data_IF_967427948332
#
_entry.id   IF_967427948332
#
_cell.length_a   1.000
_cell.length_b   1.000
_cell.length_c   1.000
_cell.angle_alpha   90.00
_cell.angle_beta   90.00
_cell.angle_gamma   90.00
#
_symmetry.space_group_name_H-M   'P 1'
#
loop_
_entity.id
_entity.type
_entity.pdbx_description
1 polymer ?
#
# COMPACT_ATOMS: atom_id res chain seq x y z
N UNK A 1 14.21 -15.75 -34.01
CA UNK A 1 13.87 -14.88 -33.04
C UNK A 1 14.04 -15.78 -32.13
N UNK A 2 14.33 -15.36 -31.12
CA UNK A 2 14.99 -16.17 -29.62
C UNK A 2 14.12 -15.74 -29.14
N UNK A 3 12.84 -16.73 -27.53
CA UNK A 3 11.73 -16.07 -27.10
C UNK A 3 12.67 -15.68 -25.64
N UNK A 4 12.42 -14.57 -25.18
CA UNK A 4 12.72 -13.80 -23.90
C UNK A 4 12.75 -14.68 -23.21
N UNK A 5 13.37 -14.98 -22.39
CA UNK A 5 13.72 -16.10 -21.41
C UNK A 5 12.74 -15.03 -20.05
N UNK A 6 12.08 -16.19 -19.23
CA UNK A 6 11.51 -15.83 -17.90
C UNK A 6 12.65 -15.26 -17.20
N UNK A 7 13.10 -14.48 -16.50
CA UNK A 7 13.89 -14.16 -15.07
C UNK A 7 12.79 -15.23 -14.24
N UNK A 8 12.59 -16.07 -14.13
CA UNK A 8 11.76 -16.58 -13.12
C UNK A 8 11.83 -18.27 -13.78
N UNK A 9 13.16 -18.89 -13.57
CA UNK A 9 13.14 -20.27 -14.27
C UNK A 9 12.38 -21.03 -12.69
N UNK A 10 11.86 -21.66 -12.95
CA UNK A 10 10.84 -22.75 -11.60
C UNK A 10 11.62 -23.13 -10.42
N UNK A 11 11.44 -22.72 -9.06
CA UNK A 11 11.32 -22.86 -8.14
C UNK A 11 10.22 -23.64 -7.60
N UNK A 12 10.19 -24.69 -6.92
CA UNK A 12 9.53 -25.00 -6.30
C UNK A 12 8.96 -24.64 -4.73
N UNK A 13 7.76 -24.89 -4.49
CA UNK A 13 7.19 -23.81 -3.86
C UNK A 13 7.63 -24.36 -2.33
N UNK A 14 8.13 -23.76 -1.62
CA UNK A 14 8.06 -24.32 0.65
C UNK A 14 6.65 -24.72 0.83
N UNK A 15 6.66 -26.00 1.53
CA UNK A 15 5.70 -26.12 2.14
C UNK A 15 4.51 -24.90 3.24
N UNK A 16 3.65 -24.49 3.19
CA UNK A 16 3.18 -23.23 3.57
C UNK A 16 2.42 -23.64 5.00
N UNK A 17 2.93 -23.48 6.01
CA UNK A 17 1.79 -23.32 7.21
C UNK A 17 0.96 -22.38 7.80
N UNK A 18 -0.27 -22.89 8.06
CA UNK A 18 -1.33 -21.80 8.22
C UNK A 18 -1.12 -21.07 9.65
N UNK A 19 -1.69 -19.77 9.71
CA UNK A 19 -1.27 -19.21 10.90
C UNK A 19 -2.22 -19.73 11.60
N UNK A 20 -2.00 -19.64 13.25
CA UNK A 20 -2.56 -20.34 14.44
C UNK A 20 -4.21 -19.48 14.14
N UNK A 21 -5.13 -20.07 14.45
CA UNK A 21 -6.54 -19.67 14.79
C UNK A 21 -6.36 -19.08 16.14
N UNK A 22 -6.78 -17.98 16.47
CA UNK A 22 -7.14 -17.54 17.46
C UNK A 22 -8.29 -18.40 18.20
N UNK A 23 -8.26 -18.72 19.38
CA UNK A 23 -9.63 -19.39 19.68
C UNK A 23 -10.43 -18.78 20.73
N UNK A 24 -11.17 -17.70 20.35
CA UNK A 24 -11.60 -17.19 22.07
C UNK A 24 -12.13 -18.09 22.87
N UNK A 25 -11.97 -18.17 24.08
CA UNK A 25 -12.29 -18.63 24.71
C UNK A 25 -12.52 -17.19 26.05
N UNK A 26 -14.24 -17.49 26.66
CA UNK A 26 -14.43 -16.61 27.63
C UNK A 26 -14.45 -17.25 28.72
N UNK A 27 -14.14 -16.26 29.56
CA UNK A 27 -13.95 -15.82 30.91
C UNK A 27 -14.53 -15.29 31.43
N UNK A 28 -16.05 -14.77 32.01
CA UNK A 28 -16.74 -14.10 33.44
C UNK A 28 -16.18 -14.67 34.78
N UNK A 29 -15.79 -13.08 35.07
CA UNK A 29 -15.65 -12.45 36.77
C UNK A 29 -15.00 -11.75 36.92
N UNK A 30 -15.54 -10.55 37.22
CA UNK A 30 -16.41 -10.20 38.66
C UNK A 30 -15.94 -10.01 39.84
N UNK A 31 -15.15 -8.45 39.92
CA UNK A 31 -14.45 -8.08 40.83
C UNK A 31 -14.82 -6.38 41.19
N UNK A 32 -15.65 -5.75 42.06
CA UNK A 32 -16.20 -4.35 42.50
C UNK A 32 -14.46 -4.19 43.67
N UNK A 33 -14.34 -3.25 43.04
CA UNK A 33 -13.64 -2.50 44.04
C UNK A 33 -13.36 -1.01 43.54
N UNK A 34 -13.94 -0.19 44.46
CA UNK A 34 -13.27 1.40 44.83
C UNK A 34 -12.61 2.48 44.04
N UNK A 35 -13.20 3.69 43.22
CA UNK A 35 -12.61 4.89 43.32
C UNK A 35 -11.72 5.48 44.21
N UNK A 36 -11.01 6.06 44.56
CA UNK A 36 -11.10 7.86 44.46
C UNK A 36 -10.08 8.35 43.35
N UNK A 37 -10.85 10.01 43.57
CA UNK A 37 -10.94 10.73 42.43
C UNK A 37 -9.09 10.93 41.93
N UNK A 38 -8.93 11.76 41.11
CA UNK A 38 -7.41 13.02 40.49
C UNK A 38 -6.37 12.38 40.56
N UNK A 39 -6.29 12.03 39.29
CA UNK A 39 -4.76 12.83 38.79
C UNK A 39 -5.06 12.56 36.91
N UNK A 40 -4.35 13.44 36.52
CA UNK A 40 -4.46 14.18 34.89
C UNK A 40 -2.70 13.25 35.02
N UNK A 41 -2.76 12.19 34.03
CA UNK A 41 -1.86 11.47 33.57
C UNK A 41 -1.49 12.49 32.11
N UNK A 42 -0.77 13.11 32.28
CA UNK A 42 0.05 14.08 31.26
C UNK A 42 0.49 13.01 30.29
N UNK A 43 0.28 12.79 28.79
CA UNK A 43 0.35 12.00 27.80
C UNK A 43 1.65 11.48 27.96
N UNK A 44 2.18 10.53 27.88
CA UNK A 44 3.75 10.07 27.58
C UNK A 44 3.53 10.30 26.10
N UNK A 45 4.12 11.75 25.30
CA UNK A 45 4.71 11.68 24.07
C UNK A 45 5.54 10.58 24.01
N UNK A 46 5.91 10.07 23.11
CA UNK A 46 6.59 8.86 22.45
C UNK A 46 7.26 9.75 21.03
N UNK A 47 8.11 10.77 21.95
CA UNK A 47 9.37 11.20 21.15
C UNK A 47 9.86 10.57 19.93
N UNK A 48 9.60 10.86 18.86
CA UNK A 48 10.80 9.71 17.66
C UNK A 48 11.70 10.47 17.99
N UNK A 49 13.05 9.18 17.63
CA UNK A 49 14.29 9.64 17.80
C UNK A 49 14.52 10.62 16.29
N UNK A 50 15.50 11.20 16.52
CA UNK A 50 16.06 12.25 15.52
C UNK A 50 16.27 11.47 14.33
N UNK A 51 15.84 11.77 12.89
CA UNK A 51 16.09 11.09 11.97
C UNK A 51 17.86 10.68 11.57
N UNK A 52 18.62 11.52 12.23
CA UNK A 52 20.29 11.31 11.69
C UNK A 52 20.25 9.98 13.02
N UNK A 53 19.86 9.69 14.11
CA UNK A 53 20.15 8.38 15.05
C UNK A 53 19.09 7.47 14.37
N UNK A 54 18.05 7.69 13.75
CA UNK A 54 17.51 6.53 13.50
C UNK A 54 18.66 6.00 11.82
N UNK A 55 18.72 6.86 10.89
CA UNK A 55 19.65 6.57 10.01
C UNK A 55 20.78 5.72 10.66
N UNK A 56 21.37 5.52 11.70
CA UNK A 56 22.40 5.21 12.23
C UNK A 56 22.35 3.58 12.76
N UNK A 57 20.99 3.82 13.51
CA UNK A 57 20.88 2.07 14.09
C UNK A 57 20.28 1.72 12.34
N UNK A 58 19.56 2.14 11.61
CA UNK A 58 19.34 1.28 10.01
C UNK A 58 20.96 0.98 10.19
N UNK A 59 22.08 1.97 9.45
CA UNK A 59 22.91 1.17 9.39
C UNK A 59 24.20 0.00 9.77
N UNK A 60 23.72 0.70 11.29
CA UNK A 60 24.99 -0.54 12.31
C UNK A 60 24.08 -1.44 12.75
N UNK A 61 22.71 -1.66 12.80
CA UNK A 61 22.13 -3.00 13.77
C UNK A 61 21.48 -3.31 12.64
N UNK A 62 21.07 -4.04 11.10
CA UNK A 62 20.33 -4.26 10.29
C UNK A 62 19.70 -5.61 10.71
N UNK A 63 19.78 -6.25 11.96
CA UNK A 63 19.45 -7.67 12.24
C UNK A 63 18.14 -6.66 12.97
N UNK A 64 18.24 -5.91 13.84
CA UNK A 64 17.61 -5.49 14.65
C UNK A 64 16.76 -4.69 14.07
N UNK A 65 17.07 -3.43 13.28
CA UNK A 65 15.79 -2.99 12.44
C UNK A 65 14.90 -4.23 11.35
N UNK A 66 15.19 -4.97 10.86
CA UNK A 66 14.52 -6.32 10.31
C UNK A 66 13.74 -6.30 11.69
N UNK A 67 14.35 -7.08 12.52
CA UNK A 67 12.96 -7.15 13.62
C UNK A 67 11.65 -6.05 14.18
N UNK A 68 12.48 -4.78 14.12
CA UNK A 68 11.75 -3.60 14.77
C UNK A 68 10.59 -3.25 13.25
N UNK A 69 11.03 -3.49 11.86
CA UNK A 69 10.25 -3.43 11.15
C UNK A 69 9.05 -4.84 10.76
N UNK A 70 9.71 -5.82 11.02
CA UNK A 70 8.92 -6.65 11.11
C UNK A 70 7.65 -6.40 12.15
N UNK A 71 7.67 -6.45 13.25
CA UNK A 71 6.69 -6.13 14.76
C UNK A 71 6.01 -4.71 13.41
N UNK A 72 6.65 -3.82 13.61
CA UNK A 72 5.48 -2.58 13.08
C UNK A 72 4.61 -3.07 12.13
N UNK A 73 5.19 -3.98 10.67
CA UNK A 73 4.63 -4.32 9.77
C UNK A 73 3.51 -5.07 10.48
N UNK A 74 3.67 -6.07 10.89
CA UNK A 74 2.88 -7.38 11.61
C UNK A 74 1.41 -6.56 12.47
N UNK A 75 1.90 -5.13 13.19
CA UNK A 75 0.47 -4.47 13.66
C UNK A 75 0.03 -3.07 12.78
N UNK A 76 0.73 -3.51 11.36
CA UNK A 76 -0.39 -2.47 10.49
C UNK A 76 -1.40 -3.44 9.85
N UNK A 77 -1.75 -4.64 9.96
CA UNK A 77 -3.41 -5.37 9.66
C UNK A 77 -3.89 -4.84 11.14
N UNK A 78 -3.58 -4.30 11.70
CA UNK A 78 -4.52 -3.74 13.31
C UNK A 78 -4.74 -2.15 13.10
N UNK A 79 -3.66 -1.69 12.93
CA UNK A 79 -3.65 -0.14 12.98
C UNK A 79 -3.19 0.74 11.64
N UNK A 80 -3.02 0.04 10.98
CA UNK A 80 -2.86 0.28 9.22
C UNK A 80 -3.90 0.67 8.33
N UNK A 81 -3.84 0.39 7.39
CA UNK A 81 -4.68 0.69 6.02
C UNK A 81 -5.57 -0.75 5.94
N UNK A 82 -6.73 -0.64 6.35
CA UNK A 82 -7.88 -1.80 6.16
C UNK A 82 -8.15 -2.71 5.52
N UNK A 83 -7.80 -2.17 4.44
CA UNK A 83 -8.04 -2.84 2.76
C UNK A 83 -6.55 -4.04 2.66
N UNK A 84 -5.01 -3.68 3.57
CA UNK A 84 -4.56 -4.56 3.82
C UNK A 84 -5.09 -5.86 4.19
N UNK A 85 -6.02 -6.10 4.72
CA UNK A 85 -6.61 -7.80 5.20
C UNK A 85 -7.35 -7.80 4.00
N UNK A 86 -8.01 -7.63 2.98
CA UNK A 86 -8.30 -8.43 1.62
C UNK A 86 -7.56 -8.51 0.86
N UNK A 87 -5.97 -8.23 1.52
CA UNK A 87 -4.77 -8.33 -0.03
C UNK A 87 -4.79 -10.43 -0.21
N UNK A 88 -5.29 -10.70 0.99
CA UNK A 88 -5.68 -12.12 0.61
C UNK A 88 -6.64 -12.73 -0.48
N UNK A 89 -7.83 -12.10 -0.29
CA UNK A 89 -8.45 -11.79 -1.07
C UNK A 89 -8.28 -11.54 -2.46
N UNK A 90 -7.30 -10.91 -2.88
CA UNK A 90 -7.12 -10.33 -4.37
C UNK A 90 -6.35 -10.83 -4.83
N UNK A 91 -5.21 -11.38 -4.32
CA UNK A 91 -3.96 -12.20 -5.19
C UNK A 91 -3.74 -13.58 -3.79
N UNK A 92 -3.67 -14.61 -4.73
CA UNK A 92 -3.20 -16.00 -4.43
C UNK A 92 -1.78 -16.72 -4.25
N UNK A 93 -1.29 -17.28 -3.57
CA UNK A 93 0.06 -17.36 -3.31
C UNK A 93 0.45 -18.21 -4.80
N UNK A 94 1.80 -17.75 -5.01
CA UNK A 94 2.41 -18.15 -6.09
C UNK A 94 1.90 -16.70 -7.69
N UNK A 95 0.95 -16.39 -7.26
CA UNK A 95 0.73 -15.17 -8.33
C UNK A 95 1.55 -13.69 -8.32
N UNK A 96 1.66 -13.31 -9.40
CA UNK A 96 2.58 -11.71 -9.34
C UNK A 96 1.93 -10.64 -8.98
N UNK A 97 2.07 -10.08 -8.28
CA UNK A 97 1.31 -9.01 -7.53
C UNK A 97 2.94 -7.51 -7.88
N UNK A 98 2.06 -6.18 -8.39
CA UNK A 98 2.93 -5.23 -8.35
C UNK A 98 2.57 -4.28 -6.70
N UNK A 99 3.93 -3.37 -6.10
CA UNK A 99 3.91 -3.13 -5.27
C UNK A 99 4.43 -1.50 -5.85
N UNK A 100 3.16 -0.46 -6.23
CA UNK A 100 4.03 1.13 -6.70
C UNK A 100 3.76 1.90 -6.01
N UNK A 101 4.79 2.37 -5.73
CA UNK A 101 4.63 3.70 -4.59
C UNK A 101 5.38 2.88 -3.65
N UNK A 102 5.75 1.92 -3.59
CA UNK A 102 6.30 0.96 -2.74
C UNK A 102 6.97 1.29 -1.09
N UNK A 103 7.26 2.75 -1.32
CA UNK A 103 7.86 3.24 0.52
C UNK A 103 9.07 2.37 0.91
N UNK A 104 8.40 2.11 1.93
CA UNK A 104 9.39 0.96 2.97
C UNK A 104 9.13 -0.16 2.67
N UNK A 105 8.06 -0.49 2.06
CA UNK A 105 7.74 -2.02 1.49
C UNK A 105 6.75 -2.55 2.52
N UNK A 106 5.11 -1.77 2.98
CA UNK A 106 4.63 -2.48 3.83
C UNK A 106 3.31 -3.44 3.30
N UNK A 107 3.35 -3.00 1.90
CA UNK A 107 2.68 -3.70 0.71
C UNK A 107 3.07 -5.17 0.35
N UNK A 108 4.76 -5.07 0.02
CA UNK A 108 5.52 -5.52 -0.30
C UNK A 108 5.66 -6.86 0.54
N UNK A 109 5.61 -6.38 1.48
CA UNK A 109 6.07 -7.46 3.12
C UNK A 109 4.78 -8.34 3.37
N UNK A 110 3.43 -8.22 3.31
CA UNK A 110 1.97 -8.83 3.34
C UNK A 110 1.93 -9.59 1.95
N UNK A 111 2.11 -9.12 1.04
CA UNK A 111 2.00 -9.92 -0.69
C UNK A 111 3.38 -11.15 -0.49
N UNK A 112 4.32 -10.91 -0.19
CA UNK A 112 5.59 -12.03 0.03
C UNK A 112 5.02 -12.96 1.07
N UNK A 113 4.43 -12.53 2.44
CA UNK A 113 3.73 -12.99 3.34
C UNK A 113 2.49 -14.07 3.05
N UNK A 114 1.69 -13.31 1.91
CA UNK A 114 0.74 -14.24 1.43
C UNK A 114 1.44 -15.05 0.39
N UNK A 115 2.79 -15.59 0.27
CA UNK A 115 3.01 -16.54 -0.78
C UNK A 115 2.89 -15.43 -2.26
N UNK A 116 2.47 -14.18 -2.61
CA UNK A 116 3.16 -13.87 -4.07
C UNK A 116 4.44 -13.50 -4.48
N UNK A 117 4.37 -13.04 -5.26
CA UNK A 117 5.60 -13.03 -6.27
C UNK A 117 5.58 -11.53 -6.30
N UNK A 118 6.82 -10.49 -6.18
CA UNK A 118 6.47 -9.11 -5.98
C UNK A 118 7.17 -8.24 -6.87
N UNK A 119 6.82 -7.27 -7.36
CA UNK A 119 7.62 -6.69 -8.10
C UNK A 119 7.21 -5.15 -7.90
N UNK A 120 7.80 -5.04 -7.07
CA UNK A 120 8.22 -3.39 -6.24
C UNK A 120 8.74 -2.05 -6.87
N UNK A 121 7.96 -1.09 -7.16
CA UNK A 121 8.39 0.06 -7.42
C UNK A 121 8.37 1.50 -6.82
N UNK A 122 9.83 2.23 -6.68
CA UNK A 122 9.94 2.61 -5.79
C UNK A 122 11.26 3.90 -6.22
N UNK A 123 10.76 5.38 -6.11
CA UNK A 123 11.74 6.29 -6.86
C UNK A 123 12.74 6.75 -5.70
N UNK A 124 12.35 6.66 -4.83
CA UNK A 124 13.34 7.61 -3.86
C UNK A 124 14.48 6.67 -3.38
N UNK A 125 15.88 6.85 -3.99
CA UNK A 125 16.91 6.06 -3.94
C UNK A 125 17.18 5.49 -2.82
N UNK A 126 16.81 6.23 -1.18
CA UNK A 126 17.15 6.13 -0.12
C UNK A 126 15.85 4.94 0.14
N UNK A 127 14.73 4.83 -0.22
CA UNK A 127 13.74 3.87 0.13
C UNK A 127 14.50 2.87 -0.38
N UNK A 128 15.04 2.88 -1.57
CA UNK A 128 15.39 1.67 -2.64
C UNK A 128 16.15 0.72 -1.35
N UNK A 129 17.11 1.63 -1.19
CA UNK A 129 18.21 1.29 -0.16
C UNK A 129 17.53 0.34 1.24
N UNK A 130 16.92 1.27 1.57
CA UNK A 130 15.76 0.50 3.48
C UNK A 130 15.02 -1.16 2.30
N UNK A 131 14.65 -0.81 0.86
CA UNK A 131 14.25 -1.95 1.32
C UNK A 131 14.85 -3.08 0.66
N UNK A 132 16.07 -3.15 -0.16
CA UNK A 132 17.28 -3.81 -0.80
C UNK A 132 17.86 -4.51 0.69
N UNK A 133 17.92 -3.87 2.13
CA UNK A 133 18.73 -4.90 2.98
C UNK A 133 17.13 -5.42 3.73
N UNK A 134 15.70 -4.79 4.06
CA UNK A 134 14.92 -5.37 4.61
C UNK A 134 14.95 -6.78 3.82
N UNK A 135 14.65 -6.96 2.50
CA UNK A 135 14.30 -8.03 1.61
C UNK A 135 15.05 -8.78 1.18
N UNK A 136 16.56 -8.81 1.87
CA UNK A 136 17.25 -9.12 0.81
C UNK A 136 17.30 -10.92 0.44
N UNK A 137 16.58 -11.39 1.47
CA UNK A 137 16.22 -12.97 1.08
C UNK A 137 15.40 -12.84 0.40
N UNK A 138 14.38 -12.31 -0.06
CA UNK A 138 13.25 -12.75 -0.52
C UNK A 138 13.92 -11.89 -2.69
N UNK A 139 14.41 -11.11 -2.29
CA UNK A 139 15.15 -10.44 -3.56
C UNK A 139 15.93 -11.79 -3.87
N UNK A 140 17.38 -12.17 -3.09
CA UNK A 140 17.84 -13.27 -3.31
C UNK A 140 17.54 -15.29 -3.58
N UNK A 141 16.06 -15.36 -3.03
CA UNK A 141 15.40 -16.14 -3.23
C UNK A 141 14.21 -16.07 -4.87
N UNK A 142 14.15 -15.08 -5.47
CA UNK A 142 13.35 -14.36 -6.81
C UNK A 142 12.13 -14.31 -6.04
N UNK A 143 11.41 -14.26 -4.96
CA UNK A 143 10.20 -13.50 -4.47
C UNK A 143 9.92 -12.29 -4.72
N UNK A 144 11.01 -11.31 -4.82
CA UNK A 144 11.00 -9.88 -4.80
C UNK A 144 11.91 -9.41 -6.05
N UNK A 145 11.42 -8.69 -7.17
CA UNK A 145 12.00 -7.38 -7.56
C UNK A 145 11.84 -5.96 -7.78
N UNK A 146 12.84 -5.39 -6.82
CA UNK A 146 12.86 -4.06 -6.50
C UNK A 146 13.47 -3.60 -8.24
N UNK A 147 12.93 -2.14 -8.31
CA UNK A 147 12.91 -1.49 -9.48
C UNK A 147 12.88 0.33 -8.90
N UNK A 148 14.03 0.59 -9.06
CA UNK A 148 13.84 2.09 -8.62
C UNK A 148 13.91 3.32 -9.79
N UNK A 149 12.74 3.23 -9.91
CA UNK A 149 11.88 4.03 -10.77
C UNK A 149 10.92 4.85 -10.12
N UNK A 150 10.52 6.40 -10.51
CA UNK A 150 8.80 6.72 -11.54
C UNK A 150 7.99 6.03 -12.15
N UNK A 151 6.63 5.44 -11.69
CA UNK A 151 6.21 4.78 -12.92
C UNK A 151 5.32 6.50 -13.69
N UNK A 152 4.78 6.24 -14.65
CA UNK A 152 4.00 7.18 -15.25
C UNK A 152 3.68 6.80 -16.60
N UNK A 153 2.77 7.56 -17.72
CA UNK A 153 2.63 7.39 -18.90
C UNK A 153 3.57 7.54 -19.83
N UNK A 154 5.01 7.74 -19.41
CA UNK A 154 5.85 7.98 -20.71
C UNK A 154 7.36 7.58 -19.65
N UNK A 155 8.37 7.97 -20.47
CA UNK A 155 10.04 7.42 -20.66
C UNK A 155 10.36 8.59 -20.13
N UNK A 156 11.72 8.40 -19.60
CA UNK A 156 12.64 9.78 -19.58
C UNK A 156 13.34 9.62 -18.18
N UNK A 157 13.33 11.09 -17.40
CA UNK A 157 13.95 11.53 -16.58
C UNK A 157 12.82 12.19 -15.76
N UNK A 158 12.28 12.42 -14.29
CA UNK A 158 11.33 12.85 -13.46
C UNK A 158 12.11 13.76 -12.56
N UNK A 159 11.40 14.41 -11.76
CA UNK A 159 12.16 15.41 -10.61
C UNK A 159 11.00 14.75 -9.60
N UNK A 160 11.67 13.83 -8.84
CA UNK A 160 11.37 13.53 -7.34
C UNK A 160 11.21 14.79 -6.40
N UNK A 161 9.85 15.20 -5.44
CA UNK A 161 9.80 15.99 -4.80
C UNK A 161 9.72 15.28 -3.70
N UNK A 162 10.33 15.42 -2.37
CA UNK A 162 10.58 14.60 -1.26
C UNK A 162 10.42 15.82 0.22
N UNK A 163 9.29 15.81 0.90
CA UNK A 163 8.96 16.89 1.50
C UNK A 163 9.80 16.06 3.02
N UNK A 164 10.69 16.94 3.31
CA UNK A 164 11.83 17.07 4.27
C UNK A 164 10.29 16.59 5.75
N UNK A 165 11.33 15.47 6.62
CA UNK A 165 10.28 14.78 7.27
C UNK A 165 9.53 13.61 6.85
N UNK A 166 8.84 14.06 5.60
CA UNK A 166 7.74 13.48 5.04
C UNK A 166 7.72 12.55 4.08
N UNK A 167 8.77 11.34 4.09
CA UNK A 167 8.75 10.96 2.10
C UNK A 167 8.10 9.82 2.46
N UNK A 168 7.05 9.71 3.59
CA UNK A 168 5.32 9.08 2.57
C UNK A 168 4.83 9.86 1.79
N UNK A 169 5.04 11.32 1.40
CA UNK A 169 4.47 12.33 0.55
C UNK A 169 5.24 12.64 -0.55
N UNK A 170 6.07 11.70 -1.00
CA UNK A 170 6.79 11.62 -2.47
C UNK A 170 6.30 11.66 -3.63
N UNK A 171 6.25 12.50 -4.12
CA UNK A 171 5.30 12.53 -5.49
C UNK A 171 6.37 13.55 -6.96
N UNK A 172 6.17 12.93 -7.67
CA UNK A 172 6.34 13.85 -9.18
C UNK A 172 5.40 14.38 -9.64
N UNK A 173 4.53 14.88 -9.26
CA UNK A 173 3.57 15.99 -9.61
C UNK A 173 4.23 17.04 -8.87
N UNK A 174 4.36 18.10 -9.66
CA UNK A 174 5.11 19.14 -8.80
C UNK A 174 4.18 20.02 -8.45
N UNK A 175 2.75 19.87 -8.91
CA UNK A 175 1.62 21.07 -8.39
C UNK A 175 0.84 19.94 -6.88
N UNK A 176 1.02 19.50 -6.49
CA UNK A 176 1.02 19.11 -5.55
C UNK A 176 1.88 19.28 -4.28
N UNK A 177 2.90 19.70 -4.23
CA UNK A 177 4.11 20.50 -3.69
C UNK A 177 3.45 22.03 -3.37
N UNK A 178 2.64 22.35 -3.92
CA UNK A 178 2.44 23.74 -3.73
C UNK A 178 1.50 23.94 -2.39
N UNK A 179 1.01 22.85 -2.18
CA UNK A 179 0.01 23.11 -1.10
C UNK A 179 0.54 22.52 0.71
N UNK A 180 2.23 21.95 0.48
CA UNK A 180 2.82 22.07 1.45
C UNK A 180 3.52 22.89 2.47
N UNK A 181 3.41 23.11 3.58
CA UNK A 181 4.33 24.28 3.92
C UNK A 181 5.67 23.84 4.99
N UNK A 182 6.85 22.96 3.88
CA UNK A 182 7.38 22.47 4.42
C UNK A 182 9.03 22.70 3.71
N UNK A 183 10.11 22.55 3.85
CA UNK A 183 11.30 22.74 3.03
C UNK A 183 11.20 20.98 1.83
N UNK A 184 11.30 21.13 0.81
CA UNK A 184 11.45 19.89 -0.15
C UNK A 184 12.63 19.72 -1.02
N UNK A 185 12.95 18.46 -0.57
CA UNK A 185 14.27 17.97 -1.43
C UNK A 185 13.85 17.59 -2.60
N UNK A 186 14.65 17.82 -3.40
CA UNK A 186 14.52 17.28 -5.14
C UNK A 186 15.02 16.39 -5.65
N UNK A 187 14.97 15.00 -6.06
CA UNK A 187 15.67 14.21 -6.73
C UNK A 187 15.50 13.66 -8.06
N UNK A 188 16.58 13.51 -8.82
CA UNK A 188 16.61 13.37 -10.41
C UNK A 188 16.42 11.52 -10.28
N UNK A 189 15.02 11.18 -10.63
CA UNK A 189 14.50 9.79 -11.08
C UNK A 189 14.40 9.48 -12.63
N UNK A 190 14.67 7.81 -13.03
CA UNK A 190 14.28 7.31 -14.02
C UNK A 190 13.19 7.49 -13.90
N UNK A 191 12.14 7.90 -14.99
CA UNK A 191 10.72 7.58 -14.92
C UNK A 191 10.40 6.53 -16.66
N UNK A 192 9.56 5.53 -15.65
CA UNK A 192 9.01 4.44 -17.20
C UNK A 192 7.50 4.07 -17.38
N UNK A 193 6.77 3.73 -17.86
CA UNK A 193 5.64 3.03 -18.23
C UNK A 193 5.98 1.42 -17.51
N UNK A 194 4.64 1.33 -16.74
CA UNK A 194 4.84 0.08 -16.40
C UNK A 194 4.63 -1.20 -17.45
N UNK A 195 3.44 -0.45 -18.13
CA UNK A 195 3.85 -1.84 -19.70
C UNK A 195 5.54 -2.22 -20.15
N UNK A 196 6.23 -1.50 -19.94
CA UNK A 196 7.61 -1.63 -20.34
C UNK A 196 8.80 -2.57 -19.19
N UNK A 197 7.94 -2.51 -18.60
CA UNK A 197 8.81 -2.59 -17.07
C UNK A 197 8.39 -4.15 -16.59
N UNK A 198 6.87 -4.48 -16.88
CA UNK A 198 6.64 -6.27 -16.50
C UNK A 198 6.01 -6.60 -17.34
N UNK A 199 6.53 -7.58 -18.16
CA UNK A 199 6.00 -8.83 -19.00
C UNK A 199 5.03 -10.07 -19.14
N UNK A 200 5.17 -10.20 -17.59
CA UNK A 200 4.39 -11.42 -16.95
C UNK A 200 3.38 -11.29 -16.65
N UNK A 201 2.23 -12.07 -16.60
CA UNK A 201 0.97 -11.81 -15.94
C UNK A 201 0.75 -11.50 -14.31
N UNK A 202 0.02 -10.56 -14.40
CA UNK A 202 0.24 -9.79 -13.21
C UNK A 202 -1.46 -10.33 -12.33
N UNK A 203 -1.57 -10.66 -11.24
CA UNK A 203 -2.50 -11.08 -10.22
C UNK A 203 -3.23 -9.62 -9.92
N UNK A 204 -2.40 -8.96 -8.79
CA UNK A 204 -2.79 -7.80 -8.57
C UNK A 204 -1.98 -6.80 -8.45
N UNK A 205 -2.32 -5.46 -8.69
CA UNK A 205 -1.24 -4.22 -8.33
C UNK A 205 -1.75 -2.93 -7.14
N UNK A 206 -1.26 -2.59 -6.71
CA UNK A 206 -1.10 -1.64 -5.61
C UNK A 206 -0.59 -0.20 -6.39
N UNK A 207 -1.50 0.71 -6.42
CA UNK A 207 -0.79 2.14 -6.58
C UNK A 207 -1.13 3.03 -5.85
N UNK A 208 0.19 3.70 -5.26
CA UNK A 208 -0.11 5.02 -3.79
C UNK A 208 1.38 5.86 -4.38
N UNK A 209 0.99 6.53 -5.08
CA UNK A 209 2.00 7.58 -5.78
C UNK A 209 1.38 8.90 -5.65
N UNK A 210 0.76 9.19 -4.63
CA UNK A 210 0.43 10.78 -3.75
C UNK A 210 -0.04 11.69 -5.24
N UNK A 211 -0.52 11.18 -5.96
CA UNK A 211 -1.54 12.02 -7.12
C UNK A 211 -1.16 11.61 -8.45
N UNK A 212 -0.52 10.69 -8.86
CA UNK A 212 -0.06 10.45 -10.30
C UNK A 212 -0.34 9.30 -10.58
N UNK A 213 -1.70 8.53 -9.88
CA UNK A 213 -2.00 7.40 -10.35
C UNK A 213 -2.97 7.30 -11.13
N UNK A 214 -3.38 8.20 -12.12
CA UNK A 214 -4.04 7.94 -13.03
C UNK A 214 -2.83 8.31 -14.20
N UNK A 215 -1.96 8.56 -14.61
CA UNK A 215 -0.88 8.66 -15.19
C UNK A 215 0.50 6.94 -15.26
N UNK A 216 0.42 6.75 -13.83
CA UNK A 216 0.72 5.40 -13.64
C UNK A 216 -0.32 4.33 -14.72
N UNK A 217 -1.53 4.70 -13.89
CA UNK A 217 -2.67 3.43 -14.83
C UNK A 217 -2.60 3.44 -16.15
N UNK A 218 -2.20 4.86 -16.54
CA UNK A 218 -1.82 5.48 -17.77
C UNK A 218 -1.08 4.36 -18.92
N UNK A 219 -0.27 4.76 -18.28
CA UNK A 219 0.99 3.88 -18.90
C UNK A 219 1.49 2.31 -18.67
N UNK A 220 0.06 1.65 -17.85
CA UNK A 220 0.04 0.47 -18.04
C UNK A 220 -1.10 -0.41 -18.02
N UNK A 221 -2.45 0.74 -19.29
CA UNK A 221 -3.52 0.28 -19.39
C UNK A 221 -3.17 -1.27 -20.56
N UNK A 222 -1.93 -1.71 -21.10
CA UNK A 222 -2.11 -2.22 -22.02
C UNK A 222 -1.83 -3.88 -21.12
N UNK A 223 -0.98 -3.65 -20.24
CA UNK A 223 -1.39 -4.72 -18.57
C UNK A 223 -2.39 -5.14 -17.91
N UNK A 224 -2.52 -4.30 -17.95
CA UNK A 224 -4.24 -3.59 -17.19
C UNK A 224 -4.90 -4.55 -18.26
N UNK A 225 -5.75 -3.99 -19.02
CA UNK A 225 -6.68 -5.00 -20.08
C UNK A 225 -6.07 -6.36 -20.03
N UNK A 226 -5.10 -6.53 -20.55
CA UNK A 226 -4.25 -8.22 -20.64
C UNK A 226 -4.95 -9.40 -19.44
N UNK A 227 -4.20 -8.64 -18.49
CA UNK A 227 -3.98 -8.94 -17.12
C UNK A 227 -5.61 -9.52 -16.18
N UNK A 228 -6.33 -8.36 -16.25
CA UNK A 228 -7.21 -8.18 -15.33
C UNK A 228 -6.73 -8.50 -14.13
N UNK A 229 -5.87 -7.42 -13.43
CA UNK A 229 -5.56 -7.68 -11.99
C UNK A 229 -6.58 -7.28 -11.25
N UNK A 230 -6.39 -7.77 -9.66
CA UNK A 230 -6.76 -7.14 -8.98
C UNK A 230 -6.08 -5.70 -8.96
N UNK A 231 -6.87 -4.38 -8.69
CA UNK A 231 -6.68 -3.10 -8.73
C UNK A 231 -6.70 -2.49 -6.67
N UNK A 232 -5.69 -2.11 -6.14
CA UNK A 232 -5.76 -1.31 -5.00
C UNK A 232 -5.28 0.48 -5.18
N UNK A 233 -6.38 1.09 -5.58
CA UNK A 233 -5.62 2.50 -6.14
C UNK A 233 -5.59 3.30 -5.06
N UNK A 234 -4.87 4.59 -4.21
CA UNK A 234 -5.11 5.82 -3.33
C UNK A 234 -5.64 6.94 -4.51
N UNK A 235 -6.59 7.35 -4.23
CA UNK A 235 -7.34 8.22 -4.73
C UNK A 235 -8.05 9.37 -3.86
N UNK A 236 -7.31 10.78 -4.27
CA UNK A 236 -7.85 11.79 -3.23
C UNK A 236 -8.14 12.58 -3.90
N UNK A 237 -8.97 13.24 -3.74
CA UNK A 237 -9.65 14.75 -4.62
C UNK A 237 -8.77 16.42 -4.49
N UNK A 238 -8.42 16.18 -2.67
CA UNK A 238 -7.31 16.91 -2.45
C UNK A 238 -6.21 16.92 -3.27
N UNK A 239 -5.56 15.71 -3.79
CA UNK A 239 -4.31 15.40 -4.27
C UNK A 239 -4.77 15.89 -5.63
N UNK A 240 -5.76 15.59 -6.35
CA UNK A 240 -6.42 15.84 -7.56
C UNK A 240 -7.35 15.53 -7.87
N UNK A 241 -7.99 16.76 -8.09
CA UNK A 241 -10.05 16.56 -8.46
C UNK A 241 -9.99 16.26 -9.74
N UNK A 242 -11.47 15.34 -9.19
CA UNK A 242 -11.81 14.04 -10.18
C UNK A 242 -11.01 12.72 -10.17
N UNK A 243 -9.61 12.42 -8.88
CA UNK A 243 -9.12 11.26 -9.59
C UNK A 243 -10.23 10.06 -8.98
N UNK A 244 -11.48 10.01 -8.45
CA UNK A 244 -11.57 8.61 -8.54
C UNK A 244 -12.56 8.32 -9.75
N UNK A 245 -12.90 9.53 -10.45
CA UNK A 245 -13.87 9.68 -11.46
C UNK A 245 -12.88 9.44 -12.70
N UNK A 246 -11.71 9.80 -12.87
CA UNK A 246 -10.90 9.39 -13.87
C UNK A 246 -10.61 7.75 -13.70
N UNK A 247 -10.17 7.26 -12.41
CA UNK A 247 -10.00 5.46 -12.76
C UNK A 247 -11.35 5.04 -13.12
N UNK A 248 -12.53 5.54 -12.89
CA UNK A 248 -13.79 4.55 -13.39
C UNK A 248 -13.98 4.95 -14.55
N UNK A 249 -13.26 6.21 -15.04
CA UNK A 249 -13.93 6.33 -16.86
C UNK A 249 -12.76 5.30 -17.27
N UNK A 250 -11.66 5.15 -16.99
CA UNK A 250 -10.59 3.91 -17.12
C UNK A 250 -11.13 2.87 -17.16
N UNK A 251 -11.47 2.07 -16.13
CA UNK A 251 -11.71 0.97 -15.27
C UNK A 251 -12.66 0.37 -15.65
N UNK A 252 -14.14 0.78 -15.96
CA UNK A 252 -15.34 0.22 -15.23
C UNK A 252 -15.53 -0.21 -17.31
N UNK A 253 -15.32 0.83 -18.06
CA UNK A 253 -15.19 -0.40 -19.65
C UNK A 253 -14.65 -1.14 -19.71
N UNK A 254 -13.93 -1.60 -19.34
CA UNK A 254 -13.15 -2.91 -19.11
C UNK A 254 -13.29 -3.85 -18.46
N UNK A 255 -14.49 -3.82 -17.70
CA UNK A 255 -15.09 -4.68 -17.16
C UNK A 255 -14.71 -4.72 -15.69
N UNK A 256 -13.94 -3.63 -15.11
CA UNK A 256 -14.05 -3.47 -13.38
C UNK A 256 -15.28 -2.93 -13.05
N UNK A 257 -15.67 -3.35 -11.67
CA UNK A 257 -16.57 -3.27 -10.85
C UNK A 257 -15.55 -2.58 -9.28
N UNK A 258 -15.97 -1.37 -8.75
CA UNK A 258 -15.50 -0.18 -7.95
C UNK A 258 -16.10 -0.39 -6.27
N UNK A 259 -14.77 -0.47 -5.25
CA UNK A 259 -15.47 -0.97 -3.91
C UNK A 259 -14.54 0.01 -3.34
N UNK A 260 -15.21 0.58 -2.02
CA UNK A 260 -14.31 1.30 -1.05
C UNK A 260 -14.80 0.33 0.67
N UNK A 261 -13.67 0.66 1.41
CA UNK A 261 -13.98 0.05 2.68
C UNK A 261 -14.18 1.36 3.77
N UNK A 262 -15.71 1.06 4.27
CA UNK A 262 -16.28 2.00 5.46
C UNK A 262 -16.49 1.38 6.64
N UNK A 263 -15.51 1.64 7.33
CA UNK A 263 -15.88 0.68 8.46
C UNK A 263 -15.91 -0.70 8.61
N UNK A 264 -14.75 -1.38 7.42
CA UNK A 264 -15.22 -3.06 7.42
C UNK A 264 -15.82 -3.19 6.55
N UNK A 265 -17.31 -2.79 6.01
CA UNK A 265 -18.02 -2.52 4.88
C UNK A 265 -17.41 -2.45 3.69
N UNK A 266 -17.57 -3.54 2.65
CA UNK A 266 -17.42 -3.08 1.12
C UNK A 266 -18.55 -2.74 0.30
N UNK A 267 -18.86 -1.46 0.28
CA UNK A 267 -19.40 -0.67 -0.80
C UNK A 267 -18.84 -0.19 -2.33
N UNK A 268 -19.92 -0.38 -3.11
CA UNK A 268 -19.29 0.05 -4.54
C UNK A 268 -19.23 1.43 -4.30
N UNK A 269 -18.43 1.79 -5.28
CA UNK A 269 -17.85 2.97 -6.00
C UNK A 269 -18.65 4.24 -5.94
N UNK A 270 -19.84 3.59 -6.42
CA UNK A 270 -21.57 4.59 -7.01
C UNK A 270 -21.85 5.17 -5.54
N UNK A 271 -21.65 4.40 -4.12
CA UNK A 271 -22.32 5.48 -3.17
C UNK A 271 -21.30 6.29 -2.33
N UNK A 272 -20.15 6.45 -3.20
CA UNK A 272 -19.05 7.20 -2.83
C UNK A 272 -19.21 8.68 -2.89
N UNK A 273 -19.13 9.48 -1.74
CA UNK A 273 -19.55 10.82 -1.67
C UNK A 273 -17.79 11.46 -1.30
N UNK A 274 -17.22 12.14 -2.23
CA UNK A 274 -16.06 13.01 -1.68
C UNK A 274 -16.37 13.90 -0.50
N UNK A 275 -17.35 15.06 -0.88
CA UNK A 275 -17.71 15.31 0.32
C UNK A 275 -17.72 15.28 2.03
N UNK A 276 -18.44 13.74 1.54
CA UNK A 276 -18.74 13.55 2.75
C UNK A 276 -17.50 12.19 3.15
N UNK A 277 -17.04 11.57 2.58
CA UNK A 277 -16.23 10.42 2.51
C UNK A 277 -14.33 11.01 2.91
N UNK A 278 -14.12 12.40 2.12
CA UNK A 278 -12.86 12.76 2.28
C UNK A 278 -12.85 14.30 2.45
N UNK A 279 -13.63 14.40 3.92
CA UNK A 279 -13.25 15.25 4.91
C UNK A 279 -12.39 15.88 5.00
N UNK A 280 -11.20 16.85 5.06
CA UNK A 280 -10.02 16.88 5.12
C UNK A 280 -9.85 17.16 6.64
N UNK A 281 -10.99 17.65 7.24
CA UNK A 281 -10.91 17.61 9.08
C UNK A 281 -10.67 16.42 9.29
N UNK A 282 -11.04 15.62 8.55
CA UNK A 282 -11.09 14.00 9.48
C UNK A 282 -9.28 13.46 9.73
N UNK A 283 -8.21 14.46 9.17
CA UNK A 283 -6.94 14.13 8.71
C UNK A 283 -6.11 14.89 9.89
N UNK A 284 -5.03 14.88 10.90
CA UNK A 284 -4.26 15.43 11.32
C UNK A 284 -3.79 16.64 10.30
N UNK A 285 -2.81 17.54 10.68
CA UNK A 285 -2.67 19.15 10.11
C UNK A 285 -1.06 18.74 8.46
N UNK A 286 -0.79 17.97 8.87
CA UNK A 286 0.12 17.24 7.83
C UNK A 286 -0.79 16.09 7.13
N UNK A 287 -1.69 15.97 6.83
CA UNK A 287 -2.68 15.26 6.03
C UNK A 287 -2.21 13.87 6.02
N UNK A 288 -1.97 13.12 7.28
CA UNK A 288 -0.65 11.52 6.87
C UNK A 288 -1.77 10.22 7.73
N UNK A 289 -2.86 11.18 8.88
CA UNK A 289 -2.85 10.12 9.61
C UNK A 289 -4.90 10.68 10.07
N UNK A 290 -5.55 9.78 9.92
CA UNK A 290 -6.86 9.67 10.52
C UNK A 290 -6.88 10.41 11.35
N UNK A 291 -7.98 11.15 12.36
CA UNK A 291 -8.22 11.52 13.75
C UNK A 291 -8.85 10.58 14.39
N UNK A 292 -8.52 10.63 15.42
CA UNK A 292 -9.26 9.19 16.67
C UNK A 292 -10.88 9.16 16.10
N UNK A 293 -11.69 8.47 16.40
CA UNK A 293 -13.01 8.24 15.61
C UNK A 293 -13.35 9.15 13.75
N UNK A 294 -12.45 9.56 13.33
CA UNK A 294 -13.19 10.07 11.73
C UNK A 294 -12.27 9.15 11.25
N UNK A 295 -13.27 8.94 10.02
CA UNK A 295 -12.98 8.05 8.73
C UNK A 295 -12.77 8.88 7.40
N UNK A 296 -11.95 8.50 6.82
CA UNK A 296 -11.63 8.96 5.78
C UNK A 296 -10.75 7.80 4.55
N UNK A 297 -11.71 8.08 3.44
CA UNK A 297 -11.37 6.85 2.68
C UNK A 297 -10.26 7.71 1.24
N UNK A 298 -9.31 7.03 1.49
CA UNK A 298 -8.52 7.41 0.49
C UNK A 298 -8.15 5.61 -0.67
N UNK A 299 -8.34 4.82 -0.16
CA UNK A 299 -8.42 3.27 -1.14
C UNK A 299 -9.90 3.29 -1.65
N UNK A 300 -9.28 2.68 -2.91
CA UNK A 300 -10.53 2.01 -3.85
C UNK A 300 -9.92 0.78 -4.49
N UNK A 301 -10.55 -0.08 -4.03
CA UNK A 301 -10.58 -1.52 -4.71
C UNK A 301 -11.31 -1.67 -6.21
N UNK A 302 -10.78 -2.29 -7.12
CA UNK A 302 -11.46 -2.23 -8.78
C UNK A 302 -11.02 -3.82 -8.63
N UNK A 303 -11.53 -4.55 -9.32
CA UNK A 303 -11.53 -6.23 -9.65
C UNK A 303 -12.60 -6.49 -10.65
N UNK A 304 -11.70 -7.10 -11.76
CA UNK A 304 -12.87 -7.49 -13.14
C UNK A 304 -12.86 -9.33 -13.08
N UNK A 305 -11.85 -9.64 -12.37
CA UNK A 305 -12.33 -11.16 -12.34
C UNK A 305 -13.37 -11.75 -11.72
N UNK A 306 -14.32 -12.56 -12.32
CA UNK A 306 -15.68 -13.01 -11.44
C UNK A 306 -15.42 -13.91 -10.26
N UNK A 307 -14.18 -14.81 -10.21
CA UNK A 307 -13.90 -15.36 -8.98
C UNK A 307 -13.03 -14.73 -8.15
N UNK A 308 -12.37 -13.67 -8.26
CA UNK A 308 -11.89 -12.39 -7.25
C UNK A 308 -13.42 -11.53 -6.75
N UNK A 309 -14.33 -11.31 -7.21
CA UNK A 309 -14.98 -10.60 -7.30
C UNK A 309 -16.37 -11.65 -6.15
N UNK A 310 -16.21 -12.99 -6.40
CA UNK A 310 -17.29 -13.50 -5.70
C UNK A 310 -16.26 -13.85 -4.23
N UNK A 311 -15.04 -13.81 -4.16
CA UNK A 311 -14.35 -14.14 -2.21
C UNK A 311 -14.19 -12.39 -2.25
N UNK A 312 -14.18 -11.72 -2.54
CA UNK A 312 -14.01 -10.03 -2.07
C UNK A 312 -15.51 -9.80 -1.85
N UNK A 313 -17.11 -9.83 -2.19
CA UNK A 313 -17.60 -9.77 -1.49
C UNK A 313 -18.61 -10.92 -0.92
N UNK A 314 -18.23 -12.26 -0.69
CA UNK A 314 -18.53 -13.55 -0.02
C UNK A 314 -18.17 -13.09 1.43
N UNK A 315 -17.11 -12.65 1.71
CA UNK A 315 -16.50 -12.54 3.10
C UNK A 315 -17.52 -12.54 4.10
N UNK A 316 -18.81 -11.68 3.32
CA UNK A 316 -19.75 -11.20 4.69
C UNK A 316 -21.05 -12.11 5.08
N UNK A 317 -20.91 -13.73 4.76
CA UNK A 317 -21.90 -14.23 4.96
C UNK A 317 -21.96 -14.98 6.52
N UNK A 318 -20.89 -14.39 7.21
CA UNK A 318 -20.37 -14.99 8.48
C UNK A 318 -19.98 -13.39 9.57
N UNK A 319 -21.23 -12.87 9.81
CA UNK A 319 -21.10 -12.25 10.85
C UNK A 319 -21.66 -13.04 12.45
N UNK A 320 -21.22 -13.57 13.00
CA UNK A 320 -22.52 -13.40 13.85
C UNK A 320 -23.24 -12.81 14.93
N UNK A 321 -24.49 -13.33 15.12
CA UNK A 321 -25.58 -12.61 15.41
C UNK A 321 -25.41 -12.53 17.56
#
# INVERSE_FOLDING_TARGET
>A
MRPKSSPWARASPPRWCPPPTVCASRRTAGWRSCCPEGSTRAGRGKHPLPGRLKGIVEARFPRLFGVLADIRDRRALIDGEPEMRLLSSLVSAGEVACDIGANRGIYTFWLLRYGARVIAFEPNPRLVEVMRRRFAAAMGDGRLRLVGCALSDGEGDAVLHVPVGSAALATIEAAAIGQLHTAVETIDVPRRRLDDCVAEDVAFIKIDVEGHEDAVLGGGMALVSRCKPSLLIEAEERHRPGALAALRRRLEPLGYAGFYLDGGVLRPVAAFDPSRDQDPAALNEAGTRRREGRSYINNFIFVARPEVQARLTGQRREAPE
#
